data_IF_611844708093
#
_entry.id   IF_611844708093
#
_cell.length_a   1.000
_cell.length_b   1.000
_cell.length_c   1.000
_cell.angle_alpha   90.00
_cell.angle_beta   90.00
_cell.angle_gamma   90.00
#
_symmetry.space_group_name_H-M   'P 1'
#
loop_
_entity.id
_entity.type
_entity.pdbx_description
1 polymer ?
#
# COMPACT_ATOMS: atom_id res chain seq x y z
N UNK A 1 9.14 -0.87 15.39
CA UNK A 1 9.54 -2.32 16.08
C UNK A 1 10.18 -2.92 14.47
N UNK A 2 10.91 -3.45 14.32
CA UNK A 2 11.99 -4.25 13.77
C UNK A 2 11.61 -6.05 13.82
N UNK A 3 10.94 -6.57 12.25
CA UNK A 3 10.57 -7.97 12.71
C UNK A 3 11.85 -8.75 11.55
N UNK A 4 12.37 -9.76 11.50
CA UNK A 4 12.92 -10.20 10.27
C UNK A 4 12.66 -12.21 10.05
N UNK A 5 12.05 -12.05 8.63
CA UNK A 5 11.94 -12.92 8.25
C UNK A 5 12.12 -13.62 6.89
N UNK A 6 12.21 -15.24 7.07
CA UNK A 6 12.94 -15.96 5.95
C UNK A 6 12.59 -17.24 5.67
N UNK A 7 11.77 -17.15 4.13
CA UNK A 7 11.24 -18.10 3.85
C UNK A 7 12.61 -19.80 3.67
N UNK A 8 12.36 -20.86 4.22
CA UNK A 8 13.00 -22.17 4.83
C UNK A 8 12.10 -23.33 4.10
N UNK A 9 12.57 -24.10 3.35
CA UNK A 9 11.80 -25.20 3.38
C UNK A 9 9.81 -24.92 2.97
N UNK A 10 9.84 -23.79 2.11
CA UNK A 10 8.87 -23.35 1.95
C UNK A 10 7.82 -22.72 2.95
N UNK A 11 8.37 -22.37 4.05
CA UNK A 11 7.90 -22.21 5.54
C UNK A 11 8.36 -20.55 5.62
N UNK A 12 7.88 -20.07 6.40
CA UNK A 12 7.84 -18.47 6.48
C UNK A 12 8.25 -18.62 7.49
N UNK A 13 9.54 -18.45 8.78
CA UNK A 13 10.29 -18.30 9.52
C UNK A 13 10.82 -17.32 10.33
N UNK A 14 10.59 -16.92 11.27
CA UNK A 14 11.09 -15.55 12.06
C UNK A 14 12.53 -15.64 12.38
N UNK A 15 13.42 -15.10 12.26
CA UNK A 15 15.04 -15.00 12.10
C UNK A 15 15.65 -13.55 13.18
N UNK A 16 16.96 -14.03 13.22
CA UNK A 16 17.31 -12.52 14.48
C UNK A 16 18.51 -12.11 12.83
N UNK A 17 18.96 -12.78 12.06
CA UNK A 17 20.13 -12.08 11.06
C UNK A 17 19.89 -11.68 9.86
N UNK A 18 20.10 -10.66 9.13
CA UNK A 18 20.18 -9.77 8.37
C UNK A 18 21.09 -10.53 7.21
N UNK A 19 20.58 -11.59 6.69
CA UNK A 19 21.07 -12.13 5.69
C UNK A 19 20.52 -12.69 4.52
N UNK A 20 21.68 -12.93 3.42
CA UNK A 20 20.40 -13.58 2.37
C UNK A 20 19.41 -14.07 2.12
N UNK A 21 18.70 -13.35 1.42
CA UNK A 21 16.98 -14.07 1.19
C UNK A 21 16.03 -13.56 2.64
N UNK A 22 16.89 -12.24 3.49
CA UNK A 22 15.78 -12.20 4.22
C UNK A 22 14.72 -11.19 4.20
N UNK A 23 13.64 -11.10 4.78
CA UNK A 23 13.05 -9.82 4.52
C UNK A 23 13.22 -9.16 6.30
N UNK A 24 13.43 -7.49 6.04
CA UNK A 24 13.34 -7.14 7.33
C UNK A 24 12.03 -6.48 7.01
N UNK A 25 11.12 -6.55 8.07
CA UNK A 25 9.57 -5.97 8.40
C UNK A 25 9.90 -4.20 8.97
N UNK A 26 9.59 -3.60 9.25
CA UNK A 26 9.81 -2.40 9.66
C UNK A 26 8.25 -1.68 10.16
N UNK A 27 8.10 -1.72 10.94
CA UNK A 27 6.61 -1.27 11.14
C UNK A 27 6.75 -0.01 12.33
N UNK A 28 6.40 1.41 12.28
CA UNK A 28 6.81 2.48 13.34
C UNK A 28 8.21 2.52 13.92
N UNK A 29 9.15 2.27 13.27
CA UNK A 29 10.78 2.37 13.27
C UNK A 29 11.52 2.80 14.41
N UNK A 30 12.00 2.69 15.43
CA UNK A 30 12.87 3.56 15.91
C UNK A 30 13.94 3.73 15.28
N UNK A 31 14.48 5.07 15.76
CA UNK A 31 16.29 5.68 15.07
C UNK A 31 17.32 4.95 15.09
N UNK A 32 16.89 3.78 16.63
CA UNK A 32 18.01 3.04 16.82
C UNK A 32 17.84 1.55 15.67
N UNK A 33 16.57 1.42 15.17
CA UNK A 33 16.47 0.30 14.14
C UNK A 33 16.64 0.50 13.08
N UNK A 34 16.86 1.86 12.84
CA UNK A 34 17.04 2.65 11.09
C UNK A 34 18.36 2.70 11.47
N UNK A 35 19.01 3.33 12.14
CA UNK A 35 20.52 3.25 11.97
C UNK A 35 21.23 1.83 12.04
N UNK A 36 20.62 0.46 12.86
CA UNK A 36 21.20 -0.74 12.34
C UNK A 36 20.37 -1.15 11.10
N UNK A 37 19.61 -1.22 10.81
CA UNK A 37 19.55 -1.36 8.81
C UNK A 37 20.25 -0.35 8.06
N UNK A 38 20.04 0.32 7.96
CA UNK A 38 21.34 1.42 7.09
C UNK A 38 22.36 0.67 7.33
N UNK A 39 23.42 1.24 9.03
CA UNK A 39 24.40 0.06 8.28
C UNK A 39 24.86 -0.91 8.47
N UNK A 40 23.69 -2.07 7.83
CA UNK A 40 23.82 -3.25 7.83
C UNK A 40 24.22 -3.56 6.57
N UNK A 41 23.22 -2.56 5.48
CA UNK A 41 23.00 -2.94 4.25
C UNK A 41 23.56 -1.91 3.64
N UNK A 42 24.24 -0.88 3.69
CA UNK A 42 24.94 0.30 2.87
C UNK A 42 23.85 0.96 2.64
N UNK A 43 22.51 1.35 3.03
CA UNK A 43 21.16 2.06 2.64
C UNK A 43 21.64 3.57 3.28
N UNK A 44 21.30 4.53 2.73
CA UNK A 44 20.89 5.71 3.18
C UNK A 44 19.54 5.91 4.22
N UNK A 45 19.98 6.29 5.60
CA UNK A 45 18.84 6.54 6.39
C UNK A 45 18.01 7.03 6.40
N UNK A 46 17.81 8.37 5.36
CA UNK A 46 17.06 9.18 4.77
C UNK A 46 15.81 7.96 4.11
N UNK A 47 16.16 7.15 3.07
CA UNK A 47 15.30 6.69 1.79
C UNK A 47 14.62 5.43 3.04
N UNK A 48 15.14 4.84 3.92
CA UNK A 48 14.36 4.21 5.01
C UNK A 48 13.02 5.19 6.10
N UNK A 49 13.85 6.00 6.48
CA UNK A 49 12.40 7.13 7.20
C UNK A 49 11.48 7.86 6.13
N UNK A 50 11.83 7.61 4.86
CA UNK A 50 10.87 8.65 3.70
C UNK A 50 9.41 7.69 3.52
N UNK A 51 9.73 6.41 4.22
CA UNK A 51 8.17 5.84 4.29
C UNK A 51 7.56 5.74 5.56
N UNK A 52 7.87 6.76 6.38
CA UNK A 52 7.22 6.69 7.65
C UNK A 52 6.83 8.37 7.77
N UNK A 53 6.74 9.50 6.59
CA UNK A 53 6.55 10.57 6.35
C UNK A 53 5.11 10.07 5.55
N UNK A 54 3.69 10.81 6.37
CA UNK A 54 2.66 10.75 5.51
C UNK A 54 2.29 11.84 4.67
N UNK A 55 3.82 12.35 4.20
CA UNK A 55 3.44 13.53 2.83
C UNK A 55 4.47 13.04 1.83
N UNK A 56 5.12 11.90 2.12
CA UNK A 56 5.96 11.18 1.26
C UNK A 56 5.46 10.87 -0.24
N UNK A 57 5.33 10.90 -1.59
CA UNK A 57 4.95 10.85 -2.15
C UNK A 57 4.86 9.65 -3.27
N UNK A 58 4.72 8.51 -3.54
CA UNK A 58 4.93 7.60 -4.56
C UNK A 58 6.34 7.48 -5.34
N UNK A 59 7.11 6.80 -5.31
CA UNK A 59 7.92 7.04 -6.05
C UNK A 59 9.14 5.81 -6.18
N UNK A 60 9.77 5.59 -7.42
CA UNK A 60 10.68 4.47 -7.59
C UNK A 60 12.46 5.63 -7.78
N UNK A 61 12.81 5.08 -6.95
CA UNK A 61 14.57 5.48 -7.32
C UNK A 61 15.29 4.65 -7.21
N UNK A 62 16.78 4.80 -8.48
CA UNK A 62 17.61 3.82 -8.31
C UNK A 62 18.95 4.29 -7.78
N UNK A 63 19.30 3.71 -6.29
CA UNK A 63 20.17 4.15 -5.87
C UNK A 63 21.91 2.94 -6.27
N UNK A 64 22.66 3.72 -5.60
CA UNK A 64 23.84 2.61 -5.57
C UNK A 64 23.77 1.13 -4.61
N UNK A 65 24.22 0.29 -5.41
CA UNK A 65 23.45 -0.85 -4.55
C UNK A 65 22.48 -1.26 -3.69
N UNK A 66 21.35 -0.59 -4.08
CA UNK A 66 20.04 -0.99 -3.93
C UNK A 66 18.85 0.06 -4.47
N UNK A 67 17.25 0.00 -4.87
CA UNK A 67 16.37 0.51 -5.09
C UNK A 67 15.26 0.47 -4.25
N UNK A 68 14.92 2.36 -4.62
CA UNK A 68 13.43 2.65 -3.27
C UNK A 68 12.37 2.27 -3.97
N UNK A 69 11.10 1.94 -3.34
CA UNK A 69 10.23 1.95 -4.21
C UNK A 69 9.19 2.56 -3.23
N UNK A 70 8.35 3.40 -3.27
CA UNK A 70 7.21 3.99 -2.29
C UNK A 70 6.40 3.87 -3.28
N UNK A 71 5.33 3.60 -2.29
CA UNK A 71 4.04 3.42 -2.90
C UNK A 71 2.65 3.59 -1.49
N UNK A 72 1.64 4.56 -1.91
CA UNK A 72 0.70 4.44 -0.83
C UNK A 72 -0.50 3.31 -0.92
N UNK A 73 -1.05 3.12 0.67
CA UNK A 73 -2.04 2.00 0.33
C UNK A 73 -2.70 2.76 1.85
N UNK A 74 -3.70 1.88 1.53
CA UNK A 74 -5.12 2.52 2.39
C UNK A 74 -5.10 2.01 3.56
N UNK A 75 -5.24 3.03 4.90
CA UNK A 75 -5.42 2.83 5.87
C UNK A 75 -6.60 3.16 6.93
N UNK A 76 -7.34 2.82 7.75
CA UNK A 76 -8.37 3.20 8.41
C UNK A 76 -8.13 4.12 9.11
N UNK A 77 -8.94 5.14 9.45
CA UNK A 77 -8.73 6.30 10.55
C UNK A 77 -9.54 5.77 11.31
N UNK A 78 -8.17 5.89 12.97
CA UNK A 78 -8.64 5.04 14.43
C UNK A 78 -9.81 6.53 14.84
N UNK A 79 -10.59 5.71 15.33
CA UNK A 79 -11.80 6.34 15.81
C UNK A 79 -13.12 6.93 15.02
N UNK A 80 -12.85 6.63 13.50
CA UNK A 80 -14.13 7.66 12.50
C UNK A 80 -14.61 6.26 12.12
N UNK A 81 -15.78 6.96 11.62
CA UNK A 81 -17.13 6.01 10.94
C UNK A 81 -16.64 4.24 9.84
N UNK A 82 -17.13 3.78 10.26
CA UNK A 82 -16.86 2.42 8.13
C UNK A 82 -16.77 3.55 7.57
N UNK A 83 -15.90 2.68 6.62
CA UNK A 83 -15.64 3.24 5.38
C UNK A 83 -14.96 4.91 4.89
N UNK A 84 -14.38 5.45 6.79
CA UNK A 84 -13.22 6.60 6.37
C UNK A 84 -11.81 6.08 6.57
N UNK A 85 -11.16 5.91 5.32
CA UNK A 85 -9.80 6.22 5.38
C UNK A 85 -8.85 7.04 5.11
N UNK A 86 -7.39 6.99 5.17
CA UNK A 86 -6.67 8.17 4.12
C UNK A 86 -5.53 6.78 4.08
N UNK A 87 -4.43 7.68 3.26
CA UNK A 87 -3.71 6.66 2.53
C UNK A 87 -1.96 6.97 3.35
N UNK A 88 -1.19 6.24 3.49
CA UNK A 88 0.05 6.03 4.15
C UNK A 88 1.33 5.23 2.83
N UNK A 89 2.30 6.16 3.33
CA UNK A 89 3.20 5.45 2.25
C UNK A 89 3.64 4.49 2.82
N UNK A 90 4.33 2.88 1.78
CA UNK A 90 5.14 1.95 2.04
C UNK A 90 6.14 2.27 1.56
N UNK A 91 6.98 1.87 2.29
CA UNK A 91 8.53 1.36 1.52
C UNK A 91 9.11 0.20 1.24
N UNK A 92 9.57 -0.21 -0.17
CA UNK A 92 9.91 -1.22 0.14
C UNK A 92 11.86 -0.74 -0.88
N UNK A 93 12.73 -0.97 0.25
CA UNK A 93 13.76 -0.79 -0.87
C UNK A 93 14.77 -2.62 -0.95
N UNK A 94 14.98 -2.82 -1.84
CA UNK A 94 15.66 -3.76 -2.86
C UNK A 94 16.91 -3.85 -2.74
N UNK A 95 17.27 -4.60 -2.28
CA UNK A 95 19.13 -5.03 -2.34
C UNK A 95 19.55 -6.03 -3.09
N UNK A 96 20.52 -5.96 -3.25
CA UNK A 96 21.24 -7.42 -4.09
C UNK A 96 20.63 -8.89 -3.15
N UNK A 97 20.74 -8.78 -2.14
CA UNK A 97 20.72 -9.84 -1.08
C UNK A 97 18.86 -10.31 -0.45
N UNK A 98 18.16 -8.89 -0.23
CA UNK A 98 17.07 -9.35 0.90
C UNK A 98 16.38 -7.99 0.34
N UNK A 99 15.42 -7.79 0.94
CA UNK A 99 13.98 -7.12 0.99
C UNK A 99 13.78 -6.43 2.11
N UNK A 100 13.50 -4.89 2.64
CA UNK A 100 12.55 -4.11 3.62
C UNK A 100 11.66 -4.00 3.14
N UNK A 101 10.85 -3.65 4.33
CA UNK A 101 9.31 -3.04 4.24
C UNK A 101 9.48 -2.64 5.02
N UNK A 102 9.07 -0.77 4.78
CA UNK A 102 8.65 0.25 6.48
C UNK A 102 7.45 0.64 5.83
N UNK A 103 6.79 0.85 6.70
CA UNK A 103 5.32 1.40 7.40
C UNK A 103 5.35 1.91 8.54
N UNK A 104 4.63 3.30 8.92
CA UNK A 104 4.67 4.16 10.10
C UNK A 104 3.79 3.45 10.91
N UNK A 105 2.87 2.57 10.14
CA UNK A 105 1.74 1.90 11.52
C UNK A 105 1.43 0.34 10.51
N UNK A 106 0.86 -0.58 11.38
CA UNK A 106 0.72 -1.80 10.94
C UNK A 106 -0.17 -1.95 10.51
N UNK A 107 -0.19 -2.90 9.37
CA UNK A 107 -0.90 -2.77 7.69
C UNK A 107 -1.63 -4.32 7.40
N UNK A 108 -2.33 -4.40 7.27
CA UNK A 108 -2.85 -6.10 6.41
C UNK A 108 -2.03 -6.08 5.11
N UNK A 109 -1.63 -5.29 4.47
CA UNK A 109 -1.05 -5.50 3.16
C UNK A 109 0.33 -6.12 3.48
N UNK A 110 1.23 -5.39 4.92
CA UNK A 110 2.14 -6.31 5.23
C UNK A 110 2.16 -7.56 5.61
N UNK A 111 1.07 -7.57 6.51
CA UNK A 111 0.81 -8.15 7.55
C UNK A 111 0.14 -9.97 7.24
N UNK A 112 -0.25 -9.65 6.06
CA UNK A 112 -0.83 -10.71 5.34
C UNK A 112 0.05 -12.12 5.13
N UNK A 113 0.97 -11.58 4.61
CA UNK A 113 3.02 -12.14 4.52
C UNK A 113 3.39 -12.55 5.85
N UNK A 114 3.29 -11.38 6.53
CA UNK A 114 4.12 -12.06 7.77
C UNK A 114 2.84 -13.28 8.38
N UNK A 115 1.57 -13.28 8.20
CA UNK A 115 0.82 -14.60 8.64
C UNK A 115 0.62 -15.46 7.86
N UNK A 116 1.53 -16.00 7.02
CA UNK A 116 1.96 -16.77 5.60
C UNK A 116 -0.17 -16.80 5.08
N UNK A 117 -0.72 -15.86 4.73
CA UNK A 117 -1.79 -16.05 4.40
C UNK A 117 -1.88 -15.93 2.39
N UNK A 118 -0.29 -15.33 1.85
CA UNK A 118 -0.02 -15.29 0.76
C UNK A 118 0.29 -16.71 0.30
N UNK A 119 -0.44 -17.55 -0.29
CA UNK A 119 0.15 -18.30 -1.53
C UNK A 119 1.77 -17.80 -2.56
N UNK A 120 2.38 -18.83 -2.18
CA UNK A 120 3.63 -18.91 -3.00
C UNK A 120 4.12 -17.94 -3.17
N UNK A 121 4.55 -17.07 -1.65
CA UNK A 121 5.00 -16.14 -1.05
C UNK A 121 6.47 -16.41 -1.18
N UNK A 122 7.71 -16.21 -1.48
CA UNK A 122 8.85 -16.61 -0.59
C UNK A 122 9.63 -15.07 -0.84
N UNK A 123 10.35 -14.72 0.39
CA UNK A 123 11.53 -14.01 0.95
C UNK A 123 12.35 -14.03 -0.07
N UNK A 124 12.91 -14.96 -0.99
CA UNK A 124 13.92 -15.30 -1.88
C UNK A 124 13.96 -14.64 -2.99
N UNK A 125 12.31 -14.35 -3.57
CA UNK A 125 11.84 -14.24 -5.00
C UNK A 125 11.47 -12.86 -4.53
N UNK A 126 12.34 -11.27 -4.98
CA UNK A 126 12.95 -10.67 -4.31
C UNK A 126 11.07 -9.79 -5.18
N UNK A 127 11.43 -9.72 -6.63
CA UNK A 127 10.19 -9.10 -7.40
C UNK A 127 8.80 -9.54 -6.94
N UNK A 128 8.43 -10.98 -7.07
CA UNK A 128 7.53 -11.47 -6.81
C UNK A 128 6.81 -11.02 -5.83
N UNK A 129 7.55 -10.88 -4.89
CA UNK A 129 7.05 -10.36 -3.39
C UNK A 129 6.61 -8.94 -3.74
N UNK A 130 7.48 -7.96 -4.57
CA UNK A 130 7.12 -6.08 -4.92
C UNK A 130 5.77 -6.39 -5.15
N UNK A 131 5.56 -7.45 -6.40
CA UNK A 131 4.50 -7.32 -7.36
C UNK A 131 2.78 -8.18 -6.39
N UNK A 132 3.68 -9.17 -5.46
CA UNK A 132 2.59 -9.65 -4.30
C UNK A 132 1.72 -8.69 -3.55
N UNK A 133 2.84 -7.72 -2.87
CA UNK A 133 2.44 -6.36 -1.91
C UNK A 133 1.48 -5.52 -2.49
N UNK A 134 1.99 -5.20 -4.20
CA UNK A 134 1.70 -4.33 -4.82
C UNK A 134 0.17 -4.54 -5.26
N UNK A 135 -0.28 -5.88 -5.59
CA UNK A 135 -1.52 -6.61 -6.10
C UNK A 135 -2.34 -6.85 -4.72
N UNK A 136 -1.97 -7.25 -3.48
CA UNK A 136 -2.63 -7.10 -1.76
C UNK A 136 -3.10 -5.60 -1.69
N UNK A 137 -2.41 -4.40 -2.19
CA UNK A 137 -2.82 -2.87 -1.70
C UNK A 137 -4.07 -2.48 -2.35
N UNK A 138 -3.41 -2.94 -4.44
CA UNK A 138 -4.79 -2.60 -4.92
C UNK A 138 -6.04 -3.55 -4.57
N UNK A 139 -6.02 -4.87 -4.62
CA UNK A 139 -7.12 -5.35 -3.75
C UNK A 139 -7.47 -4.63 -2.55
N UNK A 140 -6.53 -4.48 -1.56
CA UNK A 140 -7.56 -3.16 -0.68
C UNK A 140 -8.06 -2.72 -0.88
N UNK A 141 -7.27 -1.63 -2.26
CA UNK A 141 -8.35 -0.47 -1.94
C UNK A 141 -9.88 -0.40 -2.86
N UNK A 142 -9.38 -1.78 -3.23
CA UNK A 142 -10.89 -2.41 -4.31
C UNK A 142 -12.16 -3.15 -2.82
N UNK A 143 -11.74 -3.45 -2.14
CA UNK A 143 -12.42 -3.91 -0.54
C UNK A 143 -12.54 -2.96 -0.22
N UNK A 144 -12.49 -1.89 0.11
CA UNK A 144 -12.49 -0.43 0.78
C UNK A 144 -13.96 0.42 0.01
N UNK A 145 -13.14 0.53 -1.53
CA UNK A 145 -14.29 1.12 -2.09
C UNK A 145 -15.26 0.30 -2.22
N UNK A 146 -15.51 -0.74 -2.15
CA UNK A 146 -17.52 -1.31 -1.93
C UNK A 146 -18.05 -1.06 -1.15
N UNK A 147 -17.21 -0.94 0.42
CA UNK A 147 -17.80 -0.39 1.46
C UNK A 147 -17.73 1.07 1.71
N UNK A 148 -17.47 1.96 1.07
CA UNK A 148 -17.47 3.14 0.85
C UNK A 148 -18.70 3.17 0.58
N UNK A 149 -19.35 2.89 -0.97
CA UNK A 149 -20.38 2.68 -1.93
C UNK A 149 -21.63 2.44 -1.32
N UNK A 150 -21.08 1.16 -0.44
CA UNK A 150 -22.15 0.70 0.30
C UNK A 150 -22.67 1.41 1.38
N UNK A 151 -21.80 2.28 2.45
CA UNK A 151 -22.53 3.17 3.52
C UNK A 151 -22.83 4.56 2.96
N UNK A 152 -22.26 5.15 1.81
CA UNK A 152 -23.08 6.13 1.09
C UNK A 152 -24.03 5.48 0.56
N UNK A 153 -24.48 4.55 -0.14
CA UNK A 153 -26.16 4.28 -0.27
C UNK A 153 -26.74 4.06 1.28
N UNK A 154 -26.59 3.64 2.22
CA UNK A 154 -27.46 3.48 3.11
C UNK A 154 -27.75 4.95 3.44
N UNK A 155 -26.57 6.07 3.60
CA UNK A 155 -26.83 7.27 4.19
C UNK A 155 -28.11 7.42 3.48
N UNK A 156 -27.74 7.91 1.64
CA UNK A 156 -28.55 8.28 0.58
C UNK A 156 -29.64 7.70 1.36
N UNK A 157 -30.17 6.60 1.26
CA UNK A 157 -31.53 5.98 1.48
C UNK A 157 -32.31 6.52 2.61
N UNK A 158 -31.52 7.07 3.76
CA UNK A 158 -32.02 7.37 4.44
C UNK A 158 -31.71 9.71 4.83
N UNK A 159 -31.87 9.80 3.80
CA UNK A 159 -32.04 10.66 3.13
C UNK A 159 -33.46 11.41 2.71
N UNK A 160 -33.94 10.53 2.33
CA UNK A 160 -35.42 10.73 1.71
C UNK A 160 -36.23 11.12 3.27
N UNK A 161 -35.80 11.02 4.40
CA UNK A 161 -36.84 11.55 5.90
C UNK A 161 -35.97 13.07 6.31
N UNK A 162 -35.76 13.28 7.39
CA UNK A 162 -35.14 14.02 7.81
C UNK A 162 -33.47 14.30 8.12
N UNK A 163 -32.77 14.98 7.47
CA UNK A 163 -31.55 15.29 7.16
C UNK A 163 -30.59 15.49 8.17
N UNK A 164 -29.84 15.16 8.67
CA UNK A 164 -29.35 14.58 10.17
C UNK A 164 -27.54 15.55 10.16
N UNK A 165 -27.10 16.37 10.41
CA UNK A 165 -26.01 17.19 10.31
C UNK A 165 -24.55 15.67 10.46
N UNK A 166 -25.26 14.56 11.42
CA UNK A 166 -24.28 13.63 11.17
C UNK A 166 -24.02 13.02 9.76
N UNK A 167 -25.49 12.62 9.26
CA UNK A 167 -25.41 12.21 8.05
C UNK A 167 -24.26 13.23 6.63
N UNK A 168 -24.53 14.33 7.18
CA UNK A 168 -23.55 15.03 5.95
C UNK A 168 -22.21 15.26 6.25
N UNK A 169 -21.99 15.04 7.76
CA UNK A 169 -20.85 14.81 8.23
C UNK A 169 -19.60 13.53 7.95
N UNK A 170 -20.37 12.73 7.94
CA UNK A 170 -20.24 11.51 7.17
C UNK A 170 -20.34 11.08 5.50
N UNK A 171 -20.61 12.27 5.01
CA UNK A 171 -20.35 11.88 3.55
C UNK A 171 -19.38 12.23 3.33
N UNK A 172 -19.31 13.44 3.79
CA UNK A 172 -18.19 14.52 3.62
C UNK A 172 -16.92 13.68 3.76
N UNK A 173 -16.75 12.97 4.66
CA UNK A 173 -15.42 12.06 5.07
C UNK A 173 -15.55 11.17 4.33
N UNK A 174 -16.71 10.47 3.47
CA UNK A 174 -16.67 9.38 2.56
C UNK A 174 -15.57 9.88 1.54
N UNK A 175 -16.66 11.25 0.70
CA UNK A 175 -15.80 12.03 -0.09
C UNK A 175 -14.29 12.74 -0.20
N UNK A 176 -13.88 12.72 0.95
CA UNK A 176 -12.46 13.38 1.05
C UNK A 176 -11.40 11.75 0.53
N UNK A 177 -12.22 10.36 1.56
CA UNK A 177 -11.59 9.15 1.37
C UNK A 177 -11.31 8.87 -0.06
N UNK A 178 -12.18 9.20 -1.09
CA UNK A 178 -12.40 8.95 -2.23
C UNK A 178 -10.69 9.75 -2.99
N UNK A 179 -11.26 11.18 -2.63
CA UNK A 179 -9.98 12.12 -3.29
C UNK A 179 -8.73 12.01 -2.48
N UNK A 180 -8.13 11.21 -1.82
CA UNK A 180 -7.20 10.57 -1.23
C UNK A 180 -6.87 9.27 -1.99
N UNK A 181 -7.74 8.38 -2.73
CA UNK A 181 -7.61 7.02 -3.35
C UNK A 181 -7.36 7.64 -4.38
N UNK A 182 -7.84 8.14 -4.92
CA UNK A 182 -7.70 8.87 -6.51
C UNK A 182 -6.40 9.17 -6.53
N UNK A 183 -5.92 10.22 -5.94
CA UNK A 183 -4.48 10.78 -6.04
C UNK A 183 -3.62 9.28 -5.54
N UNK A 184 -3.49 8.83 -4.81
CA UNK A 184 -2.53 7.81 -4.46
C UNK A 184 -2.64 6.09 -5.29
N UNK A 185 -3.70 6.38 -6.31
CA UNK A 185 -4.04 4.99 -6.83
C UNK A 185 -3.46 5.38 -8.23
N UNK A 186 -3.19 7.30 -8.51
CA UNK A 186 -2.83 7.30 -9.79
C UNK A 186 -1.09 7.34 -9.30
N UNK A 187 -0.82 8.15 -8.28
CA UNK A 187 1.16 7.79 -8.08
C UNK A 187 1.43 6.33 -8.33
N UNK A 188 0.79 5.76 -7.46
CA UNK A 188 1.05 3.84 -7.54
C UNK A 188 0.97 3.26 -8.89
N UNK A 189 0.36 3.93 -9.69
CA UNK A 189 -0.10 3.26 -11.10
C UNK A 189 1.17 3.98 -12.07
N UNK A 190 1.48 5.24 -11.39
CA UNK A 190 2.91 5.81 -12.08
C UNK A 190 4.23 4.81 -12.21
N UNK A 191 4.05 4.77 -10.61
CA UNK A 191 5.38 3.77 -10.04
C UNK A 191 4.96 2.52 -11.08
N UNK A 192 4.16 1.75 -10.80
CA UNK A 192 4.13 0.77 -11.69
C UNK A 192 4.36 0.65 -12.78
N UNK A 193 3.82 1.90 -13.63
CA UNK A 193 4.67 1.71 -15.13
C UNK A 193 5.87 1.97 -15.47
N UNK A 194 6.79 2.70 -14.20
CA UNK A 194 8.15 2.96 -14.22
C UNK A 194 8.65 1.29 -14.03
N UNK A 195 8.18 0.27 -13.10
CA UNK A 195 8.59 -0.96 -12.59
C UNK A 195 8.76 -1.77 -13.90
N UNK A 196 7.81 -1.66 -14.98
CA UNK A 196 7.32 -2.00 -16.29
C UNK A 196 8.63 -1.38 -17.22
N UNK A 197 9.47 -0.65 -17.14
CA UNK A 197 10.39 0.00 -18.19
C UNK A 197 11.68 -0.39 -17.18
N UNK A 198 12.08 -0.96 -16.02
CA UNK A 198 13.43 -1.02 -15.20
C UNK A 198 13.97 -2.45 -15.79
N UNK A 199 14.85 -2.92 -16.65
CA UNK A 199 15.29 -3.62 -17.24
C UNK A 199 16.58 -4.68 -15.81
N UNK A 200 16.69 -3.75 -15.18
CA UNK A 200 18.03 -3.82 -13.79
C UNK A 200 17.08 -4.59 -13.07
N UNK A 201 15.85 -4.41 -12.82
CA UNK A 201 15.50 -5.87 -11.90
C UNK A 201 14.99 -6.84 -12.48
N UNK A 202 15.44 -7.98 -12.16
CA UNK A 202 15.33 -9.44 -12.98
C UNK A 202 13.89 -9.83 -13.16
N UNK A 203 13.22 -9.65 -13.82
CA UNK A 203 11.97 -10.19 -13.96
C UNK A 203 11.93 -11.62 -14.70
N UNK A 204 11.65 -12.76 -13.79
CA UNK A 204 11.51 -13.98 -14.12
C UNK A 204 9.76 -14.22 -14.98
N UNK A 205 9.76 -15.30 -16.26
CA UNK A 205 8.53 -14.86 -16.67
C UNK A 205 7.06 -15.43 -15.95
N UNK A 206 7.39 -15.92 -15.01
CA UNK A 206 6.14 -15.87 -14.16
C UNK A 206 5.67 -15.26 -13.36
N UNK A 207 6.55 -14.61 -13.51
CA UNK A 207 6.34 -13.04 -12.54
C UNK A 207 5.73 -11.81 -13.27
N UNK A 208 5.57 -11.81 -14.88
CA UNK A 208 4.85 -10.92 -15.60
C UNK A 208 3.28 -11.56 -15.78
N UNK A 209 2.85 -12.02 -15.50
CA UNK A 209 1.25 -12.47 -15.47
C UNK A 209 1.51 -11.93 -14.22
N UNK A 210 1.62 -12.29 -12.73
CA UNK A 210 1.64 -11.44 -11.74
C UNK A 210 0.97 -9.77 -11.85
N UNK A 211 2.57 -9.29 -12.56
CA UNK A 211 2.84 -7.75 -12.85
C UNK A 211 1.16 -7.24 -13.83
N UNK A 212 0.74 -8.05 -14.64
CA UNK A 212 -0.40 -7.91 -15.94
C UNK A 212 -1.47 -8.01 -14.65
N UNK A 213 -1.86 -8.84 -13.96
CA UNK A 213 -2.82 -8.46 -12.75
C UNK A 213 -2.45 -7.99 -11.91
N UNK A 214 -1.65 -6.91 -11.16
CA UNK A 214 -1.59 -5.98 -11.02
C UNK A 214 -2.00 -4.54 -11.51
N UNK A 215 -1.26 -4.64 -12.75
CA UNK A 215 -1.81 -3.54 -13.61
C UNK A 215 -3.85 -3.39 -13.63
N UNK A 216 -3.90 -4.44 -13.79
CA UNK A 216 -5.29 -4.63 -14.12
C UNK A 216 -6.25 -4.17 -12.71
N UNK A 217 -5.65 -4.62 -11.54
CA UNK A 217 -6.51 -3.92 -10.49
C UNK A 217 -6.33 -2.87 -9.84
N UNK A 218 -5.31 -2.03 -10.41
CA UNK A 218 -5.00 -0.76 -9.89
C UNK A 218 -5.74 -0.20 -11.00
N UNK A 219 -6.02 -0.27 -12.14
CA UNK A 219 -6.83 0.04 -13.16
C UNK A 219 -8.05 -0.04 -12.96
N UNK A 220 -8.76 -1.15 -12.41
CA UNK A 220 -10.15 -0.92 -11.74
C UNK A 220 -10.16 -0.22 -10.71
N UNK A 221 -9.37 -0.44 -9.98
CA UNK A 221 -9.82 0.26 -8.34
C UNK A 221 -9.61 1.83 -8.81
N UNK A 222 -8.96 2.38 -10.00
CA UNK A 222 -9.19 3.94 -10.59
C UNK A 222 -9.96 4.30 -11.04
N UNK A 223 -10.60 3.54 -11.62
CA UNK A 223 -11.96 3.50 -12.26
C UNK A 223 -13.06 2.99 -11.56
N UNK A 224 -13.25 2.51 -10.64
CA UNK A 224 -14.47 2.28 -9.51
C UNK A 224 -14.41 3.83 -8.34
N UNK A 225 -13.39 3.92 -8.05
CA UNK A 225 -13.02 5.63 -7.47
C UNK A 225 -13.43 6.40 -8.32
N UNK A 226 -13.10 7.09 -9.50
CA UNK A 226 -13.91 8.00 -10.62
C UNK A 226 -14.85 7.76 -10.46
N UNK A 227 -15.86 6.70 -10.94
CA UNK A 227 -17.44 6.24 -10.52
C UNK A 227 -17.93 6.69 -9.56
N UNK A 228 -17.61 6.46 -8.41
CA UNK A 228 -18.01 6.74 -7.26
C UNK A 228 -18.00 8.38 -6.75
N UNK A 229 -16.81 9.14 -7.53
CA UNK A 229 -17.00 10.49 -7.05
C UNK A 229 -17.50 11.54 -7.91
N UNK A 230 -17.87 10.81 -9.28
CA UNK A 230 -18.96 11.30 -10.18
C UNK A 230 -20.36 10.98 -9.85
N UNK A 231 -20.78 10.14 -9.06
CA UNK A 231 -21.59 9.66 -8.10
C UNK A 231 -22.43 11.10 -7.24
N UNK A 232 -21.34 11.18 -6.74
CA UNK A 232 -21.63 12.39 -5.71
C UNK A 232 -21.81 13.50 -5.97
N UNK A 233 -21.03 14.05 -7.09
CA UNK A 233 -21.30 14.90 -7.56
C UNK A 233 -22.88 15.51 -7.66
N UNK A 234 -23.77 15.28 -8.23
CA UNK A 234 -24.93 15.47 -8.27
C UNK A 234 -25.81 15.50 -6.98
N UNK A 235 -25.70 14.86 -6.13
CA UNK A 235 -25.81 14.96 -4.81
C UNK A 235 -25.61 16.09 -3.97
N UNK A 236 -24.29 17.04 -4.33
CA UNK A 236 -23.93 18.46 -3.99
C UNK A 236 -24.81 19.56 -4.66
N UNK A 237 -25.43 19.21 -6.23
CA UNK A 237 -26.09 20.59 -6.91
C UNK A 237 -27.28 21.06 -6.34
N UNK A 238 -27.94 19.29 -6.04
CA UNK A 238 -29.13 19.74 -4.99
C UNK A 238 -29.30 20.17 -3.54
N UNK A 239 -28.45 20.96 -3.19
CA UNK A 239 -27.91 21.63 -1.81
C UNK A 239 -27.87 22.85 -1.51
N UNK A 240 -28.30 23.68 -2.34
CA UNK A 240 -28.16 25.33 -2.50
C UNK A 240 -29.23 25.74 -2.67
#
# INVERSE_FOLDING_TARGET
MMKIYRTQDKQLTRVDDMSEGAWICLTSPTDEEVRRVAATLDIEPTDIVAATDPEESARISLEDGYTVIIVDIPIKVDGASEGVYTTIPLGILLTQELIVTVCSADTAVVGDFAACRVKGFSTRKKMRFVYQLLYRAATMYQQELRLIDRRRQAIEKNLAGELKDSDLMELHALESTLVYFATSLRANATVLDRLTRYKRLEQYPDDRELLDDVIVEIRQAIEMTLSLIHISEPTRHLRI
#
